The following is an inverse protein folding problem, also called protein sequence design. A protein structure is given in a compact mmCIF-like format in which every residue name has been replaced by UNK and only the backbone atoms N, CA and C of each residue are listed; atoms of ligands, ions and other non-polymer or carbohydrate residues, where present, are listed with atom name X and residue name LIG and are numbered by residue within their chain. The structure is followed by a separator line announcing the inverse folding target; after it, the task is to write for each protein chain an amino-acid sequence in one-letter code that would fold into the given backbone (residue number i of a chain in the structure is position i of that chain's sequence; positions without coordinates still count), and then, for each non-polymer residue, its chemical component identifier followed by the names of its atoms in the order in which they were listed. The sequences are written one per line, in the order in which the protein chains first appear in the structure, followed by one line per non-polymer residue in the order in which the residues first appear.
data_IF_106080350214
#
_entry.id   IF_106080350214
#
_cell.length_a   1.000
_cell.length_b   1.000
_cell.length_c   1.000
_cell.angle_alpha   90.00
_cell.angle_beta   90.00
_cell.angle_gamma   90.00
#
_symmetry.space_group_name_H-M   'P 1'
#
loop_
_entity.id
_entity.type
_entity.pdbx_description
1 polymer ?
#
# COMPACT_ATOMS: atom_id res chain seq x y z
N UNK A 1 40.44 46.23 52.87
CA UNK A 1 40.04 46.23 51.99
C UNK A 1 39.73 44.72 51.27
N UNK A 2 40.51 43.72 51.45
CA UNK A 2 41.06 43.19 50.28
C UNK A 2 40.34 41.55 50.76
N UNK A 3 39.20 40.93 51.63
CA UNK A 3 38.99 40.08 52.27
C UNK A 3 37.57 39.36 51.38
N UNK A 4 36.77 40.51 50.80
CA UNK A 4 35.40 40.48 50.37
C UNK A 4 35.13 40.40 48.70
N UNK A 5 36.54 39.96 48.44
CA UNK A 5 36.54 39.08 46.86
C UNK A 5 36.58 37.76 46.71
N UNK A 6 37.37 36.98 47.53
CA UNK A 6 37.62 35.72 47.53
C UNK A 6 35.76 34.69 47.67
N UNK A 7 34.76 35.59 48.40
CA UNK A 7 33.82 34.93 48.90
C UNK A 7 32.67 35.38 47.66
N UNK A 8 32.67 36.02 47.09
CA UNK A 8 31.78 36.35 45.88
C UNK A 8 32.63 35.84 44.62
N UNK A 9 33.63 35.41 44.39
CA UNK A 9 34.47 34.20 43.79
C UNK A 9 33.85 32.88 43.83
N UNK A 10 33.74 32.30 45.15
CA UNK A 10 33.25 30.92 45.47
C UNK A 10 31.66 31.15 45.15
N UNK A 11 30.88 32.16 45.77
CA UNK A 11 29.75 32.14 45.65
C UNK A 11 29.26 32.36 43.72
N UNK A 12 29.86 33.03 42.98
CA UNK A 12 29.84 33.34 41.70
C UNK A 12 30.18 31.80 40.67
N UNK A 13 31.28 30.87 41.62
CA UNK A 13 31.86 29.62 40.99
C UNK A 13 30.85 28.50 40.89
N UNK A 14 29.71 28.82 42.24
CA UNK A 14 28.45 28.03 42.58
C UNK A 14 27.40 28.11 41.66
N UNK A 15 27.27 29.44 41.43
CA UNK A 15 26.01 29.67 40.37
C UNK A 15 26.60 29.44 38.71
N UNK A 16 27.87 29.30 38.66
CA UNK A 16 28.13 28.96 37.26
C UNK A 16 28.00 27.50 37.02
N UNK A 17 27.98 26.98 38.15
CA UNK A 17 28.20 25.13 38.63
C UNK A 17 26.66 24.66 38.20
N UNK A 18 26.04 25.20 39.05
CA UNK A 18 24.53 25.16 38.92
C UNK A 18 23.80 25.27 37.99
N UNK A 19 24.27 26.62 36.67
CA UNK A 19 23.87 26.57 35.64
C UNK A 19 24.51 25.58 34.18
N UNK A 20 25.79 25.42 34.75
CA UNK A 20 25.63 23.96 33.30
C UNK A 20 25.26 22.84 34.18
N UNK A 21 24.72 22.28 35.41
CA UNK A 21 24.05 21.21 35.36
C UNK A 21 22.65 21.26 35.14
N UNK A 22 21.73 22.56 34.66
CA UNK A 22 20.51 22.59 34.07
C UNK A 22 20.63 23.01 32.13
N UNK A 23 21.93 22.42 31.76
CA UNK A 23 21.85 22.02 30.15
C UNK A 23 20.35 21.30 29.81
N UNK A 24 19.35 22.18 29.72
CA UNK A 24 18.71 21.38 29.08
C UNK A 24 18.63 20.30 28.43
N UNK A 25 18.31 19.09 28.65
CA UNK A 25 18.19 18.60 27.18
C UNK A 25 17.26 18.88 26.24
N UNK A 26 17.75 19.76 25.58
CA UNK A 26 17.09 19.88 24.07
C UNK A 26 16.65 18.26 23.01
N UNK A 27 15.91 17.94 23.51
CA UNK A 27 15.16 16.47 22.71
C UNK A 27 15.27 17.34 21.62
N UNK A 28 16.23 16.97 20.75
CA UNK A 28 16.53 17.13 19.49
C UNK A 28 15.03 16.66 18.90
N UNK A 29 14.26 17.16 18.31
CA UNK A 29 13.22 16.60 17.03
C UNK A 29 13.49 15.03 16.15
N UNK A 30 13.41 13.86 16.87
CA UNK A 30 14.07 13.24 16.13
C UNK A 30 13.26 12.66 14.71
N UNK A 31 14.09 13.67 13.53
CA UNK A 31 14.02 13.19 12.51
C UNK A 31 13.71 11.86 12.01
N UNK A 32 12.78 11.20 11.87
CA UNK A 32 12.27 10.09 11.95
C UNK A 32 11.84 9.86 10.41
N UNK A 33 11.96 8.78 9.61
CA UNK A 33 11.94 8.91 8.05
C UNK A 33 9.93 8.18 7.73
N UNK A 34 9.78 7.83 9.08
CA UNK A 34 8.34 6.86 9.24
C UNK A 34 8.36 6.79 10.58
N UNK A 35 7.19 6.11 11.16
CA UNK A 35 6.24 5.90 12.55
C UNK A 35 5.49 4.82 12.02
N UNK A 36 5.82 3.38 13.11
CA UNK A 36 4.83 2.35 12.92
C UNK A 36 3.54 2.65 14.04
N UNK A 37 1.93 2.76 12.85
CA UNK A 37 1.18 2.60 14.45
C UNK A 37 0.64 1.09 14.32
N UNK A 38 -0.67 0.93 15.47
CA UNK A 38 -1.36 -0.05 15.40
C UNK A 38 -3.17 0.52 14.76
N UNK A 39 -3.70 -0.21 15.01
CA UNK A 39 -5.15 0.45 14.65
C UNK A 39 -5.83 1.29 15.26
N UNK A 40 -5.25 1.57 16.56
CA UNK A 40 -5.88 1.94 17.43
C UNK A 40 -4.58 3.31 17.89
N UNK A 41 -3.44 3.53 16.64
CA UNK A 41 -3.04 4.89 16.52
C UNK A 41 -1.92 4.87 17.94
N UNK A 42 -1.47 3.85 18.34
CA UNK A 42 -0.70 3.42 19.43
C UNK A 42 0.69 3.21 18.64
N UNK A 43 2.29 3.46 18.88
CA UNK A 43 3.57 3.61 18.04
C UNK A 43 3.15 2.19 18.40
N UNK A 44 4.08 1.58 16.95
CA UNK A 44 4.07 0.26 17.33
C UNK A 44 5.42 -0.18 17.02
N UNK A 45 5.85 -1.09 16.74
CA UNK A 45 7.35 -1.82 16.36
C UNK A 45 7.19 -2.89 14.75
N UNK A 46 8.09 -3.12 14.35
CA UNK A 46 8.18 -4.04 13.11
C UNK A 46 8.09 -5.23 13.24
N UNK A 47 8.65 -5.51 14.62
CA UNK A 47 8.25 -7.06 15.08
C UNK A 47 6.90 -7.78 15.46
N UNK A 48 6.51 -6.63 16.14
CA UNK A 48 4.88 -7.04 16.59
C UNK A 48 3.98 -6.99 15.40
N UNK A 49 4.18 -5.81 14.19
CA UNK A 49 3.10 -5.97 13.39
C UNK A 49 3.12 -7.13 12.17
N UNK A 50 4.75 -7.83 11.83
CA UNK A 50 5.30 -9.03 11.34
C UNK A 50 4.78 -10.06 12.40
N UNK A 51 4.57 -10.29 13.37
CA UNK A 51 4.08 -11.26 14.42
C UNK A 51 1.93 -11.42 13.75
N UNK A 52 1.97 -10.56 13.98
CA UNK A 52 0.07 -10.11 13.80
C UNK A 52 0.07 -10.70 11.95
N UNK A 53 1.09 -10.03 11.36
CA UNK A 53 0.76 -10.27 9.79
C UNK A 53 1.17 -11.51 9.00
N UNK A 54 1.98 -12.45 10.00
CA UNK A 54 2.74 -14.01 9.72
C UNK A 54 1.49 -14.98 10.17
N UNK A 55 0.25 -14.58 10.96
CA UNK A 55 -0.58 -15.47 11.36
C UNK A 55 -2.07 -15.47 10.04
N UNK A 56 -1.96 -14.42 9.29
CA UNK A 56 -2.75 -14.25 8.70
C UNK A 56 -2.97 -15.80 6.85
N UNK A 57 -3.79 -14.76 6.88
CA UNK A 57 -4.20 -15.91 5.05
C UNK A 57 -3.78 -14.69 3.65
N UNK A 58 -3.98 -14.07 4.17
CA UNK A 58 -4.18 -12.33 3.22
C UNK A 58 -3.91 -11.25 3.96
N UNK A 59 -2.86 -10.45 3.33
CA UNK A 59 -1.78 -9.12 3.85
C UNK A 59 -2.32 -7.99 2.78
N UNK A 60 -3.11 -7.17 2.82
CA UNK A 60 -2.80 -6.02 2.46
C UNK A 60 -1.82 -5.03 2.80
N UNK A 61 -1.08 -4.88 1.50
CA UNK A 61 0.03 -3.67 1.73
C UNK A 61 -0.84 -2.64 0.58
N UNK A 62 -1.38 -1.38 1.31
CA UNK A 62 -1.99 -0.60 1.01
C UNK A 62 -0.84 0.98 1.13
N UNK A 63 -0.59 1.20 -0.79
CA UNK A 63 1.10 1.54 -0.47
C UNK A 63 -0.02 3.53 -1.35
N UNK A 64 1.08 4.49 -0.83
CA UNK A 64 1.32 5.59 -2.17
C UNK A 64 1.70 5.10 -2.99
N UNK A 65 1.15 5.59 -3.88
CA UNK A 65 2.51 5.24 -5.32
C UNK A 65 3.41 6.71 -5.24
N UNK A 66 4.76 6.44 -5.67
CA UNK A 66 5.99 6.53 -5.64
C UNK A 66 6.01 7.58 -4.59
N UNK A 67 5.64 6.79 -3.28
CA UNK A 67 6.50 6.75 -2.26
C UNK A 67 7.81 5.99 -1.94
N UNK A 68 8.72 6.46 -1.53
CA UNK A 68 10.02 5.33 -1.49
C UNK A 68 9.59 4.51 -0.32
N UNK A 69 9.50 5.03 0.98
CA UNK A 69 9.06 4.66 2.21
C UNK A 69 8.08 3.60 1.97
N UNK A 70 7.16 3.43 1.08
CA UNK A 70 6.17 2.71 1.09
C UNK A 70 6.62 1.63 0.15
N UNK A 71 7.19 1.39 -0.93
CA UNK A 71 7.97 0.35 -1.48
C UNK A 71 9.01 -0.16 -0.62
N UNK A 72 9.77 0.65 -0.06
CA UNK A 72 10.65 -0.17 0.82
C UNK A 72 10.02 -1.25 2.14
N UNK A 73 9.49 -0.75 2.30
CA UNK A 73 8.39 -1.43 3.32
C UNK A 73 7.65 -2.39 2.92
N UNK A 74 6.53 -2.64 1.52
CA UNK A 74 6.67 -3.66 0.78
C UNK A 74 7.45 -4.47 0.94
N UNK A 75 8.91 -4.20 0.27
CA UNK A 75 10.18 -5.06 0.01
C UNK A 75 9.82 -5.65 1.27
N UNK A 76 10.23 -4.99 2.64
CA UNK A 76 10.49 -5.19 3.68
C UNK A 76 9.66 -6.97 4.57
N UNK A 77 8.82 -6.36 4.28
CA UNK A 77 6.73 -7.26 4.50
C UNK A 77 7.19 -8.36 3.86
N UNK A 78 7.13 -8.08 2.67
CA UNK A 78 7.10 -9.95 1.51
C UNK A 78 8.51 -10.40 1.97
N UNK A 79 9.81 -9.93 2.06
CA UNK A 79 11.02 -10.12 2.47
C UNK A 79 10.45 -11.50 3.45
N UNK A 80 10.41 -11.07 4.90
CA UNK A 80 9.92 -11.63 5.87
C UNK A 80 8.89 -12.56 6.12
N UNK A 81 7.65 -12.27 5.22
CA UNK A 81 7.22 -12.87 4.77
C UNK A 81 7.15 -14.46 4.22
N UNK A 82 8.33 -13.80 3.25
CA UNK A 82 8.86 -15.20 2.97
C UNK A 82 9.54 -15.87 3.46
N UNK A 83 10.35 -15.30 4.00
CA UNK A 83 11.37 -16.17 5.51
C UNK A 83 10.21 -17.25 6.28
N UNK A 84 9.24 -16.43 6.54
CA UNK A 84 7.88 -17.56 7.72
C UNK A 84 6.84 -18.39 6.87
N UNK A 85 6.82 -18.19 5.63
CA UNK A 85 5.95 -19.04 4.72
C UNK A 85 6.72 -19.88 3.56
N UNK A 86 8.03 -19.69 2.99
CA UNK A 86 8.79 -19.81 2.12
C UNK A 86 7.43 -20.00 0.75
N UNK A 87 7.40 -20.74 0.26
CA UNK A 87 6.88 -21.70 -0.86
C UNK A 87 5.67 -21.21 -0.99
N UNK A 88 4.97 -21.31 0.54
CA UNK A 88 3.51 -21.07 0.76
C UNK A 88 3.31 -19.53 0.31
N UNK A 89 4.31 -18.68 -0.12
CA UNK A 89 4.12 -16.82 -0.18
C UNK A 89 3.17 -16.92 -1.48
N UNK A 90 2.71 -16.47 -2.14
CA UNK A 90 2.29 -15.87 -3.25
C UNK A 90 2.16 -14.05 -3.45
N UNK A 91 2.39 -13.22 -4.18
CA UNK A 91 2.67 -11.85 -4.52
C UNK A 91 1.38 -11.58 -5.46
N UNK A 92 0.12 -10.77 -4.91
CA UNK A 92 -0.15 -10.14 -6.30
C UNK A 92 -0.26 -9.13 -6.03
N UNK A 93 -0.03 -7.98 -7.51
CA UNK A 93 -0.27 -6.84 -7.19
C UNK A 93 -1.04 -6.18 -8.31
N UNK A 94 -1.85 -4.81 -7.93
CA UNK A 94 -2.46 -3.75 -8.84
C UNK A 94 -2.10 -3.15 -9.72
N UNK A 95 -0.64 -3.07 -9.93
CA UNK A 95 0.08 -3.31 -10.92
C UNK A 95 0.44 -3.47 -12.74
N UNK A 96 0.18 -4.67 -12.52
CA UNK A 96 0.22 -5.49 -13.87
C UNK A 96 -1.36 -6.04 -13.72
N UNK A 97 -1.61 -5.81 -14.74
CA UNK A 97 -2.93 -6.45 -15.18
C UNK A 97 -2.81 -7.88 -15.97
N UNK A 98 -4.26 -8.42 -15.68
CA UNK A 98 -4.27 -9.76 -16.19
C UNK A 98 -4.03 -10.62 -16.77
N UNK A 99 -4.13 -9.75 -18.35
CA UNK A 99 -3.81 -10.05 -19.49
C UNK A 99 -2.27 -9.57 -20.26
N UNK A 100 -1.31 -9.21 -19.17
CA UNK A 100 0.05 -9.35 -18.56
C UNK A 100 0.52 -10.58 -18.03
N UNK A 101 -0.47 -11.47 -17.74
CA UNK A 101 0.14 -12.60 -16.70
C UNK A 101 0.76 -13.50 -17.59
N UNK A 102 1.03 -14.33 -18.85
CA UNK A 102 1.82 -14.46 -19.77
C UNK A 102 3.27 -14.42 -19.93
N UNK A 103 3.62 -12.77 -19.97
CA UNK A 103 4.61 -12.10 -20.18
C UNK A 103 5.34 -11.88 -18.94
N UNK A 104 4.54 -12.05 -18.23
CA UNK A 104 4.89 -12.02 -16.51
C UNK A 104 5.62 -13.23 -16.30
N UNK A 105 5.01 -13.99 -16.36
CA UNK A 105 5.49 -15.71 -15.79
C UNK A 105 6.25 -16.22 -16.96
N UNK A 106 6.83 -15.62 -18.00
CA UNK A 106 7.64 -16.33 -18.96
C UNK A 106 8.80 -15.27 -18.78
N UNK A 107 9.18 -14.43 -18.00
CA UNK A 107 9.81 -13.17 -17.53
C UNK A 107 10.12 -14.02 -16.04
N UNK A 108 9.47 -14.40 -15.09
CA UNK A 108 10.31 -15.36 -13.75
C UNK A 108 10.65 -16.44 -14.06
N UNK A 109 10.25 -17.27 -14.78
CA UNK A 109 10.62 -18.56 -15.35
C UNK A 109 11.78 -18.45 -15.75
N UNK A 110 12.15 -17.52 -16.26
CA UNK A 110 13.53 -17.03 -17.31
C UNK A 110 13.91 -17.22 -18.21
N UNK A 111 12.42 -17.41 -19.41
CA UNK A 111 12.47 -17.59 -20.70
C UNK A 111 12.63 -16.74 -21.78
N UNK A 112 12.17 -15.00 -20.76
CA UNK A 112 12.47 -13.97 -21.51
C UNK A 112 13.49 -13.43 -20.62
N UNK A 113 14.28 -12.36 -21.24
CA UNK A 113 15.68 -11.35 -20.22
C UNK A 113 14.94 -10.29 -19.86
N UNK A 114 15.06 -9.59 -19.29
CA UNK A 114 14.34 -8.25 -18.32
C UNK A 114 14.34 -7.46 -19.60
N UNK A 115 15.24 -6.97 -20.63
CA UNK A 115 14.88 -6.07 -21.33
C UNK A 115 13.80 -6.33 -22.40
N UNK A 116 13.62 -7.85 -22.57
CA UNK A 116 12.37 -8.41 -23.12
C UNK A 116 11.11 -8.15 -22.36
N UNK A 117 11.16 -8.56 -21.36
CA UNK A 117 10.07 -8.11 -20.55
C UNK A 117 9.67 -6.63 -19.98
N UNK A 118 10.26 -5.73 -19.94
CA UNK A 118 10.28 -4.38 -20.01
C UNK A 118 9.70 -3.87 -21.39
N UNK A 119 9.65 -4.30 -22.62
CA UNK A 119 9.56 -3.43 -23.76
C UNK A 119 7.90 -4.35 -24.57
N UNK A 120 7.63 -5.58 -23.64
CA UNK A 120 6.33 -6.52 -24.20
C UNK A 120 5.61 -6.25 -22.42
N UNK A 121 5.88 -6.50 -21.17
CA UNK A 121 5.24 -6.28 -20.27
C UNK A 121 4.72 -5.09 -20.46
N UNK A 122 3.57 -4.68 -19.39
CA UNK A 122 2.49 -2.89 -19.87
C UNK A 122 3.09 -2.36 -18.35
N UNK A 123 4.19 -2.45 -18.36
CA UNK A 123 4.65 -1.65 -16.83
C UNK A 123 4.17 -0.66 -16.90
N UNK A 124 4.23 0.06 -15.45
CA UNK A 124 4.20 1.92 -15.25
C UNK A 124 5.61 2.58 -15.28
N UNK A 125 5.28 3.89 -15.49
CA UNK A 125 6.73 4.35 -15.77
C UNK A 125 7.43 4.44 -14.19
N UNK A 126 6.90 4.12 -12.94
CA UNK A 126 7.50 4.11 -11.96
C UNK A 126 8.27 2.56 -11.66
N UNK A 127 7.89 1.38 -12.55
CA UNK A 127 8.33 0.45 -12.50
C UNK A 127 9.85 0.07 -12.05
N UNK A 128 10.99 0.45 -12.91
CA UNK A 128 11.71 0.45 -12.46
C UNK A 128 12.74 1.11 -10.63
N UNK A 129 11.86 1.91 -10.00
CA UNK A 129 12.79 2.06 -8.69
C UNK A 129 11.57 1.56 -7.61
N UNK A 130 10.37 1.11 -8.25
CA UNK A 130 8.97 1.27 -6.95
C UNK A 130 8.51 -0.44 -7.00
N UNK A 131 8.39 -0.90 -8.41
CA UNK A 131 8.52 -2.44 -8.56
C UNK A 131 9.09 -3.24 -8.77
N UNK A 132 10.48 -3.21 -9.42
CA UNK A 132 11.25 -3.95 -9.80
C UNK A 132 11.94 -4.74 -8.80
N UNK A 133 11.83 -4.39 -7.45
CA UNK A 133 13.26 -4.85 -6.52
C UNK A 133 12.12 -6.33 -6.27
N UNK A 134 10.67 -6.03 -5.88
CA UNK A 134 10.02 -7.15 -5.59
C UNK A 134 9.72 -8.15 -6.38
N UNK A 135 9.76 -7.60 -7.94
CA UNK A 135 10.09 -8.48 -9.24
C UNK A 135 10.79 -9.19 -8.77
N UNK A 136 12.34 -8.85 -9.41
CA UNK A 136 13.63 -9.48 -9.18
C UNK A 136 13.54 -10.69 -7.77
N UNK A 137 12.88 -10.00 -6.16
CA UNK A 137 12.96 -10.91 -5.54
C UNK A 137 11.75 -11.89 -5.52
N UNK A 138 10.54 -12.02 -6.53
CA UNK A 138 10.42 -12.91 -6.25
C UNK A 138 10.56 -14.09 -7.25
N UNK A 139 11.09 -13.41 -8.63
CA UNK A 139 11.92 -13.62 -9.30
C UNK A 139 13.12 -15.30 -9.22
N UNK A 140 13.87 -14.57 -8.30
CA UNK A 140 14.70 -15.00 -7.54
C UNK A 140 14.82 -16.35 -6.90
N UNK A 141 13.53 -16.49 -5.93
CA UNK A 141 13.19 -16.87 -5.25
C UNK A 141 11.78 -17.88 -5.87
N UNK A 142 11.25 -17.78 -7.04
CA UNK A 142 10.23 -18.89 -7.25
C UNK A 142 9.14 -18.41 -6.64
N UNK A 143 8.66 -17.29 -6.09
CA UNK A 143 7.22 -16.97 -5.74
C UNK A 143 6.48 -16.59 -6.92
N UNK A 144 5.30 -17.45 -7.04
CA UNK A 144 4.21 -16.73 -7.44
C UNK A 144 3.52 -15.42 -7.49
N UNK A 145 3.93 -15.02 -8.54
CA UNK A 145 3.51 -13.61 -9.15
C UNK A 145 2.52 -13.26 -9.61
N UNK A 146 0.87 -13.03 -9.26
CA UNK A 146 -0.16 -12.90 -10.21
C UNK A 146 -0.22 -11.33 -10.75
N UNK A 147 -0.67 -11.63 -11.68
CA UNK A 147 -0.95 -9.84 -11.95
C UNK A 147 -2.56 -9.47 -11.93
N UNK A 148 -2.73 -8.82 -11.13
CA UNK A 148 -4.47 -9.29 -9.97
C UNK A 148 -5.27 -8.38 -10.57
N UNK A 149 -4.78 -7.04 -11.74
CA UNK A 149 -5.35 -6.37 -12.18
C UNK A 149 -6.49 -6.14 -13.64
N UNK A 150 -7.64 -5.35 -13.85
CA UNK A 150 -8.58 -5.62 -14.32
C UNK A 150 -7.74 -4.71 -15.91
N UNK A 151 -7.51 -5.18 -17.01
CA UNK A 151 -6.63 -4.17 -18.33
C UNK A 151 -7.19 -3.15 -18.44
N UNK A 152 -6.74 -1.83 -18.17
CA UNK A 152 -7.19 -0.93 -18.05
C UNK A 152 -8.08 -0.27 -19.55
N UNK A 153 -8.09 -1.07 -20.60
CA UNK A 153 -9.25 -0.70 -21.67
C UNK A 153 -10.50 -1.35 -20.90
N UNK A 154 -11.02 -2.21 -20.25
CA UNK A 154 -12.12 -2.41 -19.75
C UNK A 154 -12.42 -1.53 -18.41
N UNK A 155 -11.89 -1.01 -17.70
CA UNK A 155 -11.94 -0.39 -16.62
C UNK A 155 -12.48 1.23 -17.56
N UNK A 156 -12.03 1.41 -18.53
CA UNK A 156 -12.52 2.55 -19.12
C UNK A 156 -13.59 2.76 -20.21
N UNK A 157 -13.60 1.57 -20.09
CA UNK A 157 -14.93 1.01 -20.76
C UNK A 157 -16.74 1.31 -19.73
N UNK A 158 -16.07 0.81 -19.05
CA UNK A 158 -16.80 1.02 -17.55
C UNK A 158 -16.93 2.37 -17.51
N UNK A 159 -15.89 3.47 -17.24
CA UNK A 159 -15.83 4.97 -16.89
C UNK A 159 -16.49 5.37 -17.98
N UNK A 160 -16.81 5.22 -19.42
CA UNK A 160 -17.39 5.72 -19.86
C UNK A 160 -19.32 4.98 -20.28
N UNK A 161 -19.33 3.98 -19.82
CA UNK A 161 -20.65 2.90 -20.74
C UNK A 161 -21.46 2.42 -19.52
N UNK A 162 -20.44 2.23 -17.96
CA UNK A 162 -21.33 1.77 -17.52
C UNK A 162 -20.80 -0.25 -17.35
N UNK A 163 -21.63 -1.19 -16.51
CA UNK A 163 -21.23 -2.18 -16.61
C UNK A 163 -21.60 -3.06 -17.64
N UNK A 164 -22.61 -2.53 -18.24
CA UNK A 164 -23.34 -2.65 -19.59
C UNK A 164 -22.76 -3.16 -20.78
N UNK A 165 -21.37 -1.82 -20.81
CA UNK A 165 -20.13 -1.62 -21.64
C UNK A 165 -19.45 -3.04 -22.05
N UNK A 166 -19.46 -4.24 -20.68
CA UNK A 166 -18.69 -5.56 -20.54
C UNK A 166 -19.49 -6.58 -21.20
N UNK A 167 -20.84 -6.45 -21.68
CA UNK A 167 -21.58 -7.26 -22.39
C UNK A 167 -21.15 -7.38 -23.95
N UNK A 168 -20.47 -6.57 -24.55
CA UNK A 168 -20.02 -6.71 -26.28
C UNK A 168 -18.31 -7.52 -25.88
N UNK A 169 -17.80 -7.88 -24.83
CA UNK A 169 -16.53 -8.80 -24.78
C UNK A 169 -16.71 -10.10 -25.27
N UNK A 170 -16.12 -10.41 -25.84
CA UNK A 170 -16.18 -12.10 -26.09
C UNK A 170 -15.56 -13.01 -24.78
N UNK A 171 -15.85 -14.41 -25.03
CA UNK A 171 -15.52 -14.75 -23.82
C UNK A 171 -14.31 -15.01 -23.40
N UNK A 172 -13.18 -14.91 -23.87
CA UNK A 172 -11.48 -14.51 -23.81
C UNK A 172 -11.24 -13.63 -22.93
N UNK A 173 -11.84 -12.45 -23.39
CA UNK A 173 -12.08 -10.96 -23.00
C UNK A 173 -12.69 -10.91 -21.28
N UNK A 174 -13.59 -11.81 -21.22
CA UNK A 174 -14.03 -12.11 -20.12
C UNK A 174 -13.47 -12.42 -18.70
N UNK A 175 -12.59 -13.57 -19.59
CA UNK A 175 -11.49 -14.19 -18.55
C UNK A 175 -10.49 -13.25 -17.78
N UNK A 176 -10.40 -12.13 -18.37
CA UNK A 176 -9.54 -11.05 -17.61
C UNK A 176 -10.38 -9.81 -16.66
N UNK A 177 -11.67 -10.16 -16.48
CA UNK A 177 -12.12 -9.80 -15.17
C UNK A 177 -13.18 -10.27 -14.61
N UNK A 178 -13.41 -9.80 -13.31
CA UNK A 178 -14.40 -10.95 -12.82
C UNK A 178 -15.47 -10.79 -12.81
N UNK A 179 -16.12 -12.21 -12.26
CA UNK A 179 -17.58 -12.69 -12.78
C UNK A 179 -18.16 -11.62 -12.82
N UNK A 180 -19.52 -11.94 -13.92
CA UNK A 180 -20.30 -10.87 -14.47
C UNK A 180 -21.70 -11.54 -14.04
N UNK A 181 -22.87 -11.00 -13.94
CA UNK A 181 -22.96 -9.50 -13.29
C UNK A 181 -22.44 -9.11 -11.92
N UNK A 182 -21.48 -7.89 -12.48
CA UNK A 182 -20.87 -7.64 -11.03
C UNK A 182 -22.11 -7.00 -10.12
N UNK A 183 -21.89 -7.40 -8.94
CA UNK A 183 -22.44 -6.77 -8.06
C UNK A 183 -21.77 -5.92 -7.34
N UNK A 184 -22.11 -4.69 -7.43
CA UNK A 184 -21.45 -3.44 -7.63
C UNK A 184 -21.79 -2.93 -5.82
N UNK A 185 -21.00 -2.81 -5.34
CA UNK A 185 -20.67 -2.17 -3.86
C UNK A 185 -20.59 -0.76 -3.69
N UNK A 186 -21.51 0.28 -3.61
CA UNK A 186 -21.00 1.69 -3.38
C UNK A 186 -19.97 1.62 -2.30
N UNK A 187 -18.77 2.60 -2.62
CA UNK A 187 -17.77 2.65 -1.75
C UNK A 187 -17.53 4.08 -1.27
N UNK A 188 -18.34 4.99 -0.46
CA UNK A 188 -17.91 6.11 -0.20
C UNK A 188 -17.13 7.39 -0.37
N UNK A 189 -15.93 6.43 0.59
CA UNK A 189 -14.56 6.95 0.20
C UNK A 189 -14.23 7.02 -1.43
N UNK A 190 -14.17 6.56 -2.20
CA UNK A 190 -14.09 6.33 -3.58
C UNK A 190 -15.18 7.23 -4.34
N UNK A 191 -16.26 7.61 -4.36
CA UNK A 191 -17.08 8.44 -4.56
C UNK A 191 -16.71 9.84 -4.00
N UNK A 192 -16.21 10.05 -2.72
CA UNK A 192 -15.85 11.70 -2.03
C UNK A 192 -14.34 11.68 -2.89
N UNK A 193 -13.66 10.84 -2.98
CA UNK A 193 -12.27 10.92 -3.43
C UNK A 193 -12.59 11.34 -4.96
N UNK A 194 -13.37 10.91 -6.27
CA UNK A 194 -13.56 11.36 -6.96
C UNK A 194 -14.15 12.46 -7.66
N UNK A 195 -15.14 12.70 -6.51
CA UNK A 195 -15.53 14.14 -6.66
C UNK A 195 -15.14 15.12 -6.58
N UNK A 196 -13.82 14.99 -5.11
CA UNK A 196 -13.02 15.88 -5.22
C UNK A 196 -11.85 16.29 -6.40
N UNK A 197 -11.45 15.60 -6.93
CA UNK A 197 -11.16 15.55 -8.59
C UNK A 197 -11.52 16.06 -9.12
N UNK A 198 -12.75 16.47 -9.68
CA UNK A 198 -13.62 16.83 -10.73
C UNK A 198 -13.33 18.11 -10.48
N UNK A 199 -13.27 18.55 -12.27
CA UNK A 199 -13.71 19.98 -12.43
C UNK A 199 -14.65 20.56 -11.88
N UNK A 200 -14.56 21.85 -12.03
CA UNK A 200 -15.93 22.76 -11.63
C UNK A 200 -17.06 22.50 -12.57
N UNK A 201 -18.21 21.83 -12.34
CA UNK A 201 -18.89 21.50 -13.62
C UNK A 201 -19.62 20.08 -14.15
N UNK A 202 -18.77 18.92 -13.58
CA UNK A 202 -18.71 17.71 -13.58
C UNK A 202 -20.04 17.55 -13.30
N UNK A 203 -20.59 16.31 -13.87
CA UNK A 203 -21.94 15.68 -13.79
C UNK A 203 -21.66 14.54 -12.53
N UNK A 204 -22.83 15.02 -11.50
CA UNK A 204 -23.18 13.97 -10.64
C UNK A 204 -22.93 12.30 -11.34
N UNK A 205 -23.22 12.02 -12.68
CA UNK A 205 -22.93 10.65 -13.74
C UNK A 205 -21.72 10.18 -14.01
N UNK A 206 -21.00 11.34 -13.63
CA UNK A 206 -19.19 10.86 -13.96
C UNK A 206 -18.59 10.43 -12.97
N UNK A 207 -18.85 11.06 -11.79
CA UNK A 207 -18.39 10.45 -10.99
C UNK A 207 -19.06 9.01 -10.35
N UNK A 208 -20.59 8.43 -10.73
CA UNK A 208 -21.19 7.35 -10.34
C UNK A 208 -19.91 6.19 -11.26
N UNK A 209 -19.48 6.70 -13.05
CA UNK A 209 -18.94 5.58 -13.65
C UNK A 209 -17.51 5.67 -13.48
N UNK A 210 -16.82 6.84 -12.98
CA UNK A 210 -15.82 6.62 -12.45
C UNK A 210 -15.49 5.90 -11.39
N UNK A 211 -16.44 5.53 -10.25
CA UNK A 211 -16.76 4.86 -9.20
C UNK A 211 -17.07 2.61 -9.73
N UNK A 212 -17.61 3.08 -10.46
CA UNK A 212 -17.90 1.64 -11.10
C UNK A 212 -16.62 1.18 -11.97
N UNK A 213 -15.72 2.06 -12.27
CA UNK A 213 -14.58 1.64 -13.22
C UNK A 213 -13.77 0.90 -12.05
N UNK A 214 -13.67 1.99 -10.73
CA UNK A 214 -12.70 1.58 -9.52
C UNK A 214 -13.21 0.36 -8.73
N UNK A 215 -14.64 -0.34 -8.76
CA UNK A 215 -15.66 -1.23 -8.72
C UNK A 215 -14.74 -2.52 -9.33
N UNK A 216 -15.12 -1.81 -10.37
CA UNK A 216 -14.67 -3.31 -11.44
C UNK A 216 -12.97 -3.52 -11.34
N UNK A 217 -12.09 -2.61 -10.94
CA UNK A 217 -11.03 -3.06 -10.71
C UNK A 217 -10.34 -3.83 -9.23
N UNK A 218 -11.23 -3.68 -8.48
CA UNK A 218 -11.56 -4.26 -7.15
C UNK A 218 -12.47 -5.23 -6.97
N UNK A 219 -13.05 -5.77 -7.65
CA UNK A 219 -13.67 -6.99 -7.67
C UNK A 219 -12.59 -7.83 -8.57
N UNK A 220 -11.80 -7.15 -9.79
CA UNK A 220 -11.12 -8.20 -10.25
C UNK A 220 -10.03 -8.37 -10.02
N UNK A 221 -9.34 -7.87 -8.50
CA UNK A 221 -8.64 -8.14 -8.09
C UNK A 221 -8.74 -9.24 -6.71
N UNK A 222 -9.59 -8.75 -6.18
CA UNK A 222 -10.94 -10.02 -5.22
C UNK A 222 -10.95 -11.01 -5.85
N UNK A 223 -11.23 -11.33 -7.13
CA UNK A 223 -11.50 -12.51 -7.72
C UNK A 223 -10.34 -13.33 -8.26
N UNK A 224 -9.12 -12.54 -8.75
CA UNK A 224 -7.88 -12.83 -8.75
C UNK A 224 -6.84 -13.15 -7.40
N UNK A 225 -7.13 -12.76 -6.41
CA UNK A 225 -6.52 -13.29 -5.53
C UNK A 225 -7.76 -14.74 -5.13
N UNK A 226 -8.99 -14.41 -4.94
CA UNK A 226 -9.60 -15.56 -4.76
C UNK A 226 -9.55 -16.97 -5.58
N UNK A 227 -9.09 -16.86 -7.04
CA UNK A 227 -8.79 -17.68 -7.68
C UNK A 227 -7.06 -18.34 -7.45
N UNK A 228 -6.17 -17.75 -7.16
CA UNK A 228 -5.08 -17.95 -6.74
C UNK A 228 -4.56 -18.65 -5.38
N UNK A 229 -4.90 -17.80 -4.32
CA UNK A 229 -4.68 -17.84 -3.12
C UNK A 229 -4.75 -19.43 -2.59
N UNK A 230 -3.65 -20.08 -2.53
CA UNK A 230 -2.95 -21.14 -1.80
C UNK A 230 -2.97 -20.79 -0.27
N UNK A 231 -1.84 -20.75 0.43
CA UNK A 231 -1.87 -20.88 1.57
C UNK A 231 -1.87 -19.20 2.18
N UNK A 232 -0.63 -18.70 2.25
CA UNK A 232 -0.67 -16.95 2.10
C UNK A 232 -0.13 -16.07 1.16
N UNK A 233 -1.36 -15.12 1.14
CA UNK A 233 -1.31 -14.29 0.07
C UNK A 233 -0.65 -12.64 0.65
N UNK A 234 0.27 -12.08 -0.28
CA UNK A 234 0.38 -10.56 -0.23
C UNK A 234 -0.33 -10.11 -1.59
N UNK A 235 -0.61 -9.02 -1.53
CA UNK A 235 -1.44 -7.86 -2.28
C UNK A 235 -0.83 -6.58 -1.86
N UNK A 236 -0.32 -6.37 -3.18
CA UNK A 236 0.65 -4.90 -3.19
C UNK A 236 -0.70 -3.82 -3.80
N UNK A 237 -1.29 -3.01 -3.17
CA UNK A 237 -2.34 -1.74 -4.26
C UNK A 237 -2.19 -0.34 -3.42
N UNK A 238 -2.55 0.19 -4.46
CA UNK A 238 -2.92 1.84 -4.04
C UNK A 238 -3.66 1.55 -2.51
N UNK A 239 -3.29 2.42 -1.67
CA UNK A 239 -4.37 2.48 -0.35
C UNK A 239 -5.82 2.28 -0.32
N UNK A 240 -6.37 3.17 -1.78
CA UNK A 240 -7.55 3.42 -2.19
C UNK A 240 -8.33 1.93 -2.02
N UNK A 241 -7.56 0.98 -2.14
CA UNK A 241 -7.89 -0.11 -2.19
C UNK A 241 -8.82 -1.22 -1.68
N UNK A 242 -8.07 -0.82 -0.30
CA UNK A 242 -7.97 -2.23 0.89
C UNK A 242 -8.23 -0.95 2.14
N UNK A 243 -7.80 0.33 2.27
CA UNK A 243 -8.31 1.11 3.47
C UNK A 243 -9.44 0.49 3.93
N UNK A 244 -9.95 0.96 4.88
CA UNK A 244 -11.41 1.02 5.63
C UNK A 244 -12.19 -0.68 5.25
N UNK A 245 -11.13 -1.62 5.45
CA UNK A 245 -11.71 -3.03 4.74
C UNK A 245 -12.63 -3.12 3.64
N UNK A 246 -12.53 -2.31 2.66
CA UNK A 246 -13.42 -1.77 1.48
C UNK A 246 -12.63 -2.43 0.40
N UNK A 247 -13.11 -1.88 -0.49
CA UNK A 247 -12.41 -1.83 -2.12
C UNK A 247 -12.43 -3.35 -2.49
N UNK A 248 -11.13 -4.09 -2.42
CA UNK A 248 -10.57 -5.60 -2.77
C UNK A 248 -11.47 -6.19 -1.67
N UNK A 249 -11.17 -5.88 -0.68
CA UNK A 249 -11.61 -6.65 0.56
C UNK A 249 -13.03 -7.08 0.55
N UNK A 250 -13.64 -6.20 -0.32
CA UNK A 250 -15.04 -6.11 0.01
C UNK A 250 -15.71 -7.27 -0.84
N UNK A 251 -15.13 -7.41 -2.05
CA UNK A 251 -14.99 -8.68 -3.35
C UNK A 251 -14.64 -9.56 -2.77
N UNK A 252 -13.17 -9.56 -2.28
CA UNK A 252 -12.69 -11.08 -1.56
C UNK A 252 -13.37 -11.90 -0.92
N UNK A 253 -14.17 -11.02 0.19
CA UNK A 253 -15.16 -11.51 1.35
C UNK A 253 -16.23 -12.42 0.44
N UNK A 254 -16.52 -11.83 -0.61
CA UNK A 254 -17.56 -13.12 -1.11
C UNK A 254 -17.55 -13.98 -2.23
N UNK A 255 -16.09 -13.63 -2.96
CA UNK A 255 -15.62 -14.74 -4.00
C UNK A 255 -14.76 -15.69 -3.21
N UNK A 256 -14.55 -15.20 -1.69
CA UNK A 256 -13.79 -16.78 -0.66
C UNK A 256 -14.24 -15.78 0.83
N UNK A 257 -15.34 -16.65 0.84
CA UNK A 257 -15.93 -16.47 2.75
C UNK A 257 -14.70 -17.04 3.61
N UNK A 258 -14.38 -15.80 4.90
CA UNK A 258 -13.98 -16.65 6.16
C UNK A 258 -12.15 -16.57 5.76
N UNK A 259 -11.95 -15.62 5.19
CA UNK A 259 -10.16 -15.57 5.69
C UNK A 259 -10.02 -14.68 6.28
N UNK A 260 -9.18 -14.80 6.80
CA UNK A 260 -8.00 -14.28 7.96
C UNK A 260 -7.36 -13.46 7.38
N UNK A 261 -7.76 -12.30 7.48
CA UNK A 261 -6.92 -10.84 6.49
C UNK A 261 -6.60 -9.43 7.11
N UNK A 262 -5.46 -9.57 7.11
CA UNK A 262 -4.87 -8.05 7.83
C UNK A 262 -4.41 -6.82 6.90
N UNK A 263 -4.16 -5.44 7.13
CA UNK A 263 -3.95 -4.55 6.17
C UNK A 263 -2.79 -3.68 6.82
N UNK A 264 -2.19 -3.25 5.92
CA UNK A 264 -0.73 -2.33 6.41
C UNK A 264 -1.34 -1.25 5.08
N UNK A 265 -1.45 0.24 6.12
CA UNK A 265 -2.34 1.07 4.93
C UNK A 265 -0.72 2.08 5.19
N UNK A 266 -0.42 2.98 4.39
CA UNK A 266 1.09 3.52 4.12
C UNK A 266 -0.09 5.09 4.02
N UNK A 267 0.24 6.20 5.12
CA UNK A 267 -0.30 7.44 5.13
C UNK A 267 0.84 8.56 5.26
N UNK A 268 0.40 9.59 4.91
CA UNK A 268 1.57 11.01 4.90
C UNK A 268 0.75 12.11 5.55
N UNK A 269 1.83 12.73 7.18
CA UNK A 269 1.27 13.38 7.69
C UNK A 269 2.16 14.33 7.89
N UNK A 270 2.18 16.18 8.26
CA UNK A 270 3.01 16.77 8.98
C UNK A 270 3.86 16.30 10.14
N UNK A 271 3.03 15.76 11.04
CA UNK A 271 3.71 14.82 12.02
C UNK A 271 3.50 13.41 12.25
N UNK A 272 4.95 12.75 12.60
CA UNK A 272 4.49 11.55 12.62
C UNK A 272 4.81 10.78 13.66
N UNK A 273 4.52 11.67 15.23
CA UNK A 273 5.02 11.32 16.48
C UNK A 273 2.77 10.54 17.13
N UNK A 274 2.22 11.19 16.01
CA UNK A 274 0.73 10.78 16.17
C UNK A 274 0.31 10.42 14.96
N UNK A 275 -0.51 9.43 14.85
CA UNK A 275 -1.40 8.81 14.07
C UNK A 275 -2.67 10.00 13.94
N UNK A 276 -3.27 10.70 12.57
CA UNK A 276 -4.66 11.23 12.73
C UNK A 276 -5.64 10.45 13.08
N UNK A 277 -6.72 11.01 14.13
CA UNK A 277 -7.82 10.31 14.32
C UNK A 277 -8.55 9.58 13.23
N UNK A 278 -9.08 10.43 11.81
CA UNK A 278 -9.94 10.22 11.01
C UNK A 278 -9.14 9.20 10.03
N UNK A 279 -7.99 8.29 10.21
CA UNK A 279 -7.36 7.88 9.57
C UNK A 279 -7.41 6.02 10.47
N UNK A 280 -7.41 6.35 11.86
CA UNK A 280 -7.18 5.28 13.18
C UNK A 280 -8.32 4.31 12.26
N UNK A 281 -8.27 2.52 13.35
CA UNK A 281 -9.36 1.97 12.27
C UNK A 281 -9.42 1.57 10.76
N UNK A 282 -8.95 2.30 10.15
CA UNK A 282 -9.28 2.11 8.94
C UNK A 282 -8.34 0.90 8.24
N UNK A 283 -7.44 0.38 8.81
CA UNK A 283 -6.23 -0.09 8.57
C UNK A 283 -5.78 -0.90 9.88
N UNK A 284 -5.29 -2.30 9.97
CA UNK A 284 -4.68 -3.12 11.00
C UNK A 284 -3.22 -2.10 11.58
N UNK A 285 -2.65 -1.88 10.79
CA UNK A 285 -1.30 -1.00 10.87
C UNK A 285 -0.92 0.19 9.93
N UNK A 286 -0.42 1.05 10.19
CA UNK A 286 -0.10 2.28 9.53
C UNK A 286 1.68 2.28 9.70
N UNK A 287 2.28 2.69 8.50
CA UNK A 287 3.30 3.51 7.94
C UNK A 287 3.10 4.92 7.73
N UNK A 288 3.34 5.52 9.01
CA UNK A 288 2.68 6.95 8.73
C UNK A 288 4.51 7.76 8.63
N UNK A 289 4.71 8.29 7.09
CA UNK A 289 5.35 9.08 6.80
C UNK A 289 5.08 10.55 6.42
N UNK A 290 6.50 11.37 6.89
CA UNK A 290 5.93 13.02 6.71
C UNK A 290 5.38 13.27 5.41
N UNK A 291 4.60 14.42 5.27
CA UNK A 291 4.72 15.14 3.88
C UNK A 291 5.92 15.33 3.27
N UNK A 292 7.07 16.10 3.65
CA UNK A 292 8.16 16.41 2.77
C UNK A 292 8.69 14.97 2.15
N UNK A 293 8.38 13.76 2.72
CA UNK A 293 9.19 12.90 2.22
C UNK A 293 9.06 12.82 0.28
N UNK A 294 10.45 12.90 -0.16
CA UNK A 294 10.27 12.93 -1.47
C UNK A 294 9.83 11.77 -1.89
N UNK A 295 9.46 12.13 -3.75
CA UNK A 295 9.03 10.99 -4.20
C UNK A 295 9.58 10.35 -5.19
N UNK A 296 9.49 9.10 -5.47
CA UNK A 296 9.94 7.93 -6.62
C UNK A 296 9.39 8.97 -8.30
N UNK A 297 9.71 8.17 -9.10
CA UNK A 297 10.39 8.52 -10.41
C UNK A 297 8.59 9.24 -11.48
#
# INVERSE_FOLDING_TARGET
MCLNNRKMMKIGMIIILWFCLTGGLVVAQEKRAYTLFDADGQETDYAHMMSVLGEQQVVFIGEIHNCPIAHWMEYEIVRDLYALHKDRLMIGAEMFERDDQLVLDEYLSGLITAERFTKEAKLWPNYPTDYKKIVEFAKTNRIPFVATNVPRRYAAMVSRGGFGALEQLSEEAKNYIAPLPLNYVRNEGVETYFRSMEMPGAKKEDTEKLAKAQALKDATMGWSIAQNIGSYFVHLNGSFHSANQAGIITYLNRYRPGLKIATVEVVRQEKTDKLDKDVMRKADFYICVPTDMTTTY
#
